data_IF_051755375786
#
_entry.id   IF_051755375786
#
_cell.length_a   1.000
_cell.length_b   1.000
_cell.length_c   1.000
_cell.angle_alpha   90.00
_cell.angle_beta   90.00
_cell.angle_gamma   90.00
#
_symmetry.space_group_name_H-M   'P 1'
#
loop_
_entity.id
_entity.type
_entity.pdbx_description
1 polymer ?
#
# COMPACT_ATOMS: atom_id res chain seq x y z
N UNK A 1 -4.87 -21.88 -19.91
CA UNK A 1 -5.55 -21.01 -19.19
C UNK A 1 -6.74 -21.61 -18.56
N UNK A 2 -6.67 -21.76 -17.28
CA UNK A 2 -8.00 -22.28 -16.48
C UNK A 2 -9.08 -21.53 -15.92
N UNK A 3 -10.26 -21.58 -16.94
CA UNK A 3 -11.29 -20.79 -16.69
C UNK A 3 -11.77 -20.99 -15.02
N UNK A 4 -12.26 -20.43 -14.08
CA UNK A 4 -12.84 -20.80 -13.15
C UNK A 4 -14.13 -19.95 -13.23
N UNK A 5 -15.15 -20.76 -13.65
CA UNK A 5 -16.68 -20.28 -13.63
C UNK A 5 -17.33 -20.22 -12.17
N UNK A 6 -17.69 -18.66 -12.15
CA UNK A 6 -18.14 -18.48 -11.14
C UNK A 6 -19.53 -18.64 -11.88
N UNK A 7 -20.43 -19.52 -10.99
CA UNK A 7 -22.00 -19.98 -10.74
C UNK A 7 -22.29 -18.68 -9.59
N UNK A 8 -23.31 -18.43 -9.97
CA UNK A 8 -23.97 -17.43 -9.19
C UNK A 8 -25.18 -17.99 -8.47
N UNK A 9 -25.31 -17.88 -7.18
CA UNK A 9 -26.32 -18.95 -6.48
C UNK A 9 -26.93 -17.76 -5.57
N UNK A 10 -28.62 -18.07 -5.20
CA UNK A 10 -29.74 -17.19 -4.32
C UNK A 10 -29.38 -17.73 -3.33
N UNK A 11 -29.89 -16.83 -2.08
CA UNK A 11 -29.78 -16.43 -0.87
C UNK A 11 -29.91 -18.15 0.12
N UNK A 12 -30.46 -19.47 -0.22
CA UNK A 12 -31.10 -20.77 0.36
C UNK A 12 -30.12 -21.42 -0.26
N UNK A 13 -28.46 -20.99 -0.20
CA UNK A 13 -27.28 -22.29 -0.62
C UNK A 13 -26.34 -21.36 0.14
N UNK A 14 -26.14 -20.29 0.79
CA UNK A 14 -24.99 -20.08 1.99
C UNK A 14 -24.63 -21.23 2.75
N UNK A 15 -25.54 -22.61 3.33
CA UNK A 15 -24.72 -23.41 3.98
C UNK A 15 -24.40 -24.42 2.79
N UNK A 16 -24.29 -24.55 1.54
CA UNK A 16 -23.80 -25.46 0.44
C UNK A 16 -22.76 -24.07 0.20
N UNK A 17 -22.52 -23.09 0.21
CA UNK A 17 -21.56 -22.32 -0.22
C UNK A 17 -20.07 -22.94 0.23
N UNK A 18 -20.12 -23.17 1.43
CA UNK A 18 -18.96 -23.42 2.30
C UNK A 18 -18.95 -25.15 2.34
N UNK A 19 -19.45 -25.93 2.11
CA UNK A 19 -19.66 -27.15 1.28
C UNK A 19 -18.59 -27.23 0.22
N UNK A 20 -19.60 -26.98 -0.75
CA UNK A 20 -18.48 -26.75 -2.27
C UNK A 20 -17.20 -25.43 -1.89
N UNK A 21 -17.25 -24.84 -1.28
CA UNK A 21 -15.57 -24.37 -1.15
C UNK A 21 -14.49 -25.37 -0.01
N UNK A 22 -15.20 -25.80 0.62
CA UNK A 22 -14.78 -27.31 1.53
C UNK A 22 -14.08 -28.19 0.30
N UNK A 23 -15.00 -28.98 -0.72
CA UNK A 23 -15.01 -29.68 -1.39
C UNK A 23 -13.98 -28.95 -2.28
N UNK A 24 -14.20 -28.02 -3.16
CA UNK A 24 -13.12 -27.05 -4.32
C UNK A 24 -11.59 -26.95 -3.58
N UNK A 25 -11.58 -26.69 -2.53
CA UNK A 25 -9.78 -27.06 -1.56
C UNK A 25 -10.18 -28.19 -1.15
N UNK A 26 -10.44 -29.14 -1.25
CA UNK A 26 -10.14 -30.54 -0.74
C UNK A 26 -10.21 -31.22 -2.41
N UNK A 27 -10.86 -30.92 -3.58
CA UNK A 27 -10.42 -31.26 -4.95
C UNK A 27 -8.92 -31.15 -5.24
N UNK A 28 -9.06 -29.51 -4.59
CA UNK A 28 -7.43 -28.96 -5.13
C UNK A 28 -6.30 -29.12 -4.35
N UNK A 29 -6.80 -30.27 -2.92
CA UNK A 29 -5.52 -30.28 -2.11
C UNK A 29 -5.21 -31.97 -2.88
N UNK A 30 -6.66 -32.52 -3.22
CA UNK A 30 -6.16 -34.24 -3.53
C UNK A 30 -6.13 -34.01 -4.97
N UNK A 31 -5.88 -33.17 -5.88
CA UNK A 31 -5.46 -33.25 -7.41
C UNK A 31 -3.65 -32.58 -6.88
N UNK A 32 -3.39 -31.67 -6.49
CA UNK A 32 -2.15 -31.54 -5.91
C UNK A 32 -1.29 -32.99 -5.05
N UNK A 33 -1.94 -33.48 -3.92
CA UNK A 33 -1.71 -34.67 -3.90
C UNK A 33 -1.42 -35.89 -4.86
N UNK A 34 -1.80 -35.74 -6.02
CA UNK A 34 -1.97 -36.72 -6.89
C UNK A 34 -0.82 -36.86 -8.41
N UNK A 35 0.04 -35.92 -7.66
CA UNK A 35 1.39 -36.32 -7.87
C UNK A 35 2.01 -37.18 -7.31
N UNK A 36 1.70 -38.11 -7.78
CA UNK A 36 1.94 -39.90 -7.25
C UNK A 36 3.64 -39.43 -7.04
N UNK A 37 3.74 -40.44 -5.64
CA UNK A 37 4.95 -41.14 -5.38
C UNK A 37 6.06 -41.79 -6.30
N UNK A 38 5.41 -41.87 -7.66
CA UNK A 38 5.76 -41.96 -8.80
C UNK A 38 6.54 -40.92 -9.48
N UNK A 39 5.81 -39.91 -9.81
CA UNK A 39 6.38 -38.95 -10.42
C UNK A 39 6.90 -38.42 -9.79
N UNK A 40 7.37 -38.20 -8.59
CA UNK A 40 8.15 -37.81 -7.94
C UNK A 40 9.99 -38.72 -8.46
N UNK A 41 9.62 -40.17 -8.18
CA UNK A 41 10.92 -40.97 -8.79
C UNK A 41 11.25 -41.05 -9.81
N UNK A 42 9.70 -40.48 -10.89
CA UNK A 42 10.52 -40.11 -12.59
C UNK A 42 10.60 -38.79 -12.63
N UNK A 43 10.83 -37.89 -11.88
CA UNK A 43 10.93 -36.82 -11.52
C UNK A 43 13.05 -36.82 -11.58
N UNK A 44 12.90 -37.45 -10.32
CA UNK A 44 14.50 -37.71 -9.47
C UNK A 44 15.41 -38.52 -10.96
N UNK A 45 14.60 -39.35 -11.65
CA UNK A 45 15.45 -40.35 -11.98
C UNK A 45 16.17 -39.61 -13.75
N UNK A 46 15.09 -38.41 -14.41
CA UNK A 46 15.19 -37.64 -15.38
C UNK A 46 16.42 -36.46 -14.79
N UNK A 47 16.46 -36.01 -13.91
CA UNK A 47 16.82 -35.23 -12.88
C UNK A 47 18.32 -35.52 -12.73
N UNK A 48 18.64 -36.49 -12.66
CA UNK A 48 19.94 -37.17 -11.96
C UNK A 48 20.74 -37.49 -13.44
N UNK A 49 20.21 -37.50 -14.42
CA UNK A 49 20.23 -38.06 -15.92
C UNK A 49 20.72 -36.70 -16.42
N UNK A 50 20.04 -35.12 -16.49
CA UNK A 50 20.21 -33.85 -16.52
C UNK A 50 21.85 -33.52 -15.71
N UNK A 51 22.04 -34.15 -14.56
CA UNK A 51 23.31 -33.70 -13.70
C UNK A 51 24.20 -34.26 -14.49
N UNK A 52 24.00 -35.65 -15.21
CA UNK A 52 25.24 -36.50 -15.64
C UNK A 52 25.88 -35.81 -16.71
N UNK A 53 24.74 -35.66 -17.86
CA UNK A 53 24.74 -34.89 -18.91
C UNK A 53 25.79 -33.30 -18.68
N UNK A 54 25.30 -32.38 -17.28
CA UNK A 54 25.86 -31.34 -17.17
C UNK A 54 27.64 -31.51 -16.53
N UNK A 55 27.78 -32.48 -16.05
CA UNK A 55 28.86 -33.12 -15.63
C UNK A 55 28.74 -32.76 -14.19
N UNK A 56 27.64 -32.83 -13.46
CA UNK A 56 27.89 -32.86 -11.71
C UNK A 56 27.48 -34.43 -11.71
N UNK A 57 27.97 -34.17 -10.30
CA UNK A 57 28.36 -35.69 -9.74
C UNK A 57 26.56 -36.14 -9.11
N UNK A 58 26.13 -37.46 -9.71
CA UNK A 58 25.28 -37.50 -9.43
C UNK A 58 24.94 -38.23 -7.74
N UNK A 59 25.69 -38.51 -7.55
CA UNK A 59 25.62 -38.97 -5.47
C UNK A 59 25.70 -37.39 -4.63
N UNK A 60 25.41 -36.49 -5.36
CA UNK A 60 24.27 -35.18 -4.47
C UNK A 60 23.15 -35.37 -5.16
N UNK A 61 22.06 -35.86 -5.45
CA UNK A 61 20.83 -35.89 -5.38
C UNK A 61 20.49 -37.13 -4.49
N UNK A 62 21.51 -38.16 -4.23
CA UNK A 62 21.28 -38.81 -3.36
C UNK A 62 21.15 -38.31 -1.98
N UNK A 63 22.45 -37.45 -1.44
CA UNK A 63 22.58 -36.41 -0.43
C UNK A 63 21.56 -35.83 -0.09
N UNK A 64 20.73 -34.94 -1.21
CA UNK A 64 19.88 -34.23 -0.74
C UNK A 64 18.82 -34.47 -0.46
N UNK A 65 18.51 -36.08 -1.06
CA UNK A 65 17.26 -36.64 -0.15
C UNK A 65 17.59 -37.53 0.70
N UNK A 66 18.70 -37.76 0.89
CA UNK A 66 18.74 -38.17 2.75
C UNK A 66 19.02 -36.95 3.72
N UNK A 67 19.27 -35.60 3.00
CA UNK A 67 18.98 -34.01 3.92
C UNK A 67 17.60 -34.22 3.99
N UNK A 68 16.70 -34.09 2.78
CA UNK A 68 15.24 -33.88 2.91
C UNK A 68 14.92 -34.96 4.23
N UNK A 69 15.00 -35.85 4.12
CA UNK A 69 14.34 -37.06 4.91
C UNK A 69 15.05 -36.55 6.68
N UNK A 70 16.08 -36.37 7.25
CA UNK A 70 16.68 -36.35 8.32
C UNK A 70 15.61 -34.69 8.46
N UNK A 71 15.36 -34.04 7.48
CA UNK A 71 14.69 -32.57 8.00
C UNK A 71 12.91 -32.58 8.37
N UNK A 72 12.87 -34.35 7.57
CA UNK A 72 11.21 -34.48 7.82
C UNK A 72 10.93 -34.70 8.99
N UNK A 73 12.05 -35.58 9.77
CA UNK A 73 11.79 -36.24 11.27
C UNK A 73 12.26 -35.14 12.37
N UNK A 74 12.62 -33.96 12.13
CA UNK A 74 12.35 -32.71 12.81
C UNK A 74 11.28 -31.95 12.65
N UNK A 75 11.21 -31.12 13.88
CA UNK A 75 9.94 -30.03 13.80
C UNK A 75 10.52 -28.84 12.32
N UNK A 76 10.49 -29.29 11.22
CA UNK A 76 10.31 -28.39 9.90
C UNK A 76 10.51 -27.26 9.84
N UNK A 77 10.94 -25.73 9.89
CA UNK A 77 10.22 -24.30 9.24
C UNK A 77 8.86 -23.94 8.42
N UNK A 78 8.41 -23.65 8.46
CA UNK A 78 6.81 -23.61 8.18
C UNK A 78 7.43 -23.83 6.75
N UNK A 79 8.81 -23.30 5.79
CA UNK A 79 8.73 -23.36 4.53
C UNK A 79 9.03 -24.47 4.18
N UNK A 80 9.97 -25.51 4.89
CA UNK A 80 9.89 -26.43 4.52
C UNK A 80 8.80 -27.16 4.34
N UNK A 81 8.61 -27.40 5.71
CA UNK A 81 7.06 -27.87 5.60
C UNK A 81 5.35 -28.23 4.68
N UNK A 82 5.59 -26.79 3.85
CA UNK A 82 5.17 -25.96 3.06
C UNK A 82 5.43 -26.93 1.44
N UNK A 83 7.10 -26.91 1.81
CA UNK A 83 7.64 -28.10 0.22
C UNK A 83 7.48 -29.68 0.46
N UNK A 84 7.46 -29.63 1.91
CA UNK A 84 7.19 -31.52 2.08
C UNK A 84 6.24 -31.74 1.98
N UNK A 85 5.06 -30.74 1.93
CA UNK A 85 3.59 -31.51 1.96
C UNK A 85 3.10 -31.63 -0.15
N UNK A 86 3.91 -30.61 -1.06
CA UNK A 86 4.17 -31.07 -1.78
C UNK A 86 4.84 -32.08 -2.72
N UNK A 87 6.06 -32.26 -2.22
CA UNK A 87 7.08 -33.18 -2.84
C UNK A 87 7.55 -33.96 -1.52
N UNK A 88 6.94 -34.81 -0.87
CA UNK A 88 7.18 -35.49 0.07
C UNK A 88 8.95 -36.54 0.22
N UNK A 89 9.69 -36.37 0.77
CA UNK A 89 10.59 -36.95 0.79
C UNK A 89 10.57 -37.96 1.66
N UNK A 90 11.11 -39.44 1.12
CA UNK A 90 11.19 -40.82 1.32
C UNK A 90 12.57 -41.58 1.11
N UNK A 91 12.49 -42.52 1.96
CA UNK A 91 13.53 -43.50 2.14
C UNK A 91 13.54 -44.03 0.47
N UNK A 92 12.39 -44.70 -0.35
CA UNK A 92 12.26 -44.92 -1.52
C UNK A 92 12.98 -43.76 -2.50
N UNK A 93 12.90 -42.87 -2.43
CA UNK A 93 13.41 -42.01 -3.46
C UNK A 93 14.97 -42.02 -3.14
N UNK A 94 15.54 -41.91 -1.71
CA UNK A 94 17.17 -42.28 -1.69
C UNK A 94 17.19 -43.61 -1.85
N UNK A 95 16.59 -44.67 -2.21
CA UNK A 95 17.71 -45.57 -2.41
C UNK A 95 17.13 -46.15 -4.35
N UNK A 96 16.05 -45.24 -4.61
CA UNK A 96 15.75 -45.25 -6.16
C UNK A 96 17.17 -44.70 -6.84
N UNK A 97 17.85 -42.95 -6.55
CA UNK A 97 18.00 -42.61 -6.57
C UNK A 97 19.81 -42.78 -6.26
N UNK A 98 19.83 -43.60 -4.88
CA UNK A 98 21.52 -44.64 -4.88
C UNK A 98 21.66 -45.16 -6.39
N UNK A 99 20.52 -46.46 -6.63
CA UNK A 99 20.75 -47.64 -7.59
C UNK A 99 20.97 -46.78 -9.01
N UNK A 100 20.66 -45.13 -9.53
CA UNK A 100 20.40 -44.41 -10.31
C UNK A 100 21.72 -43.85 -10.51
N UNK A 101 22.68 -43.46 -9.14
CA UNK A 101 24.03 -43.01 -9.26
C UNK A 101 24.99 -44.06 -9.74
N UNK A 102 24.69 -45.48 -9.34
CA UNK A 102 25.84 -46.18 -10.07
C UNK A 102 25.68 -46.49 -11.34
N UNK A 103 24.66 -46.18 -12.31
CA UNK A 103 25.00 -46.13 -13.63
C UNK A 103 25.07 -45.24 -14.54
N UNK A 104 25.47 -44.07 -13.46
CA UNK A 104 25.51 -42.53 -14.20
C UNK A 104 26.73 -42.52 -14.28
N UNK A 105 27.55 -41.66 -14.70
CA UNK A 105 29.50 -40.81 -14.85
C UNK A 105 29.61 -40.61 -13.96
N UNK A 106 30.60 -40.39 -13.31
CA UNK A 106 30.50 -39.68 -11.96
C UNK A 106 31.20 -38.14 -12.48
N UNK A 107 30.94 -37.01 -11.97
CA UNK A 107 31.27 -35.85 -11.66
C UNK A 107 32.00 -34.62 -11.35
N UNK A 108 31.71 -33.70 -11.53
CA UNK A 108 31.92 -32.82 -10.01
C UNK A 108 31.05 -32.37 -9.34
N UNK A 109 31.13 -31.91 -8.36
CA UNK A 109 30.32 -31.64 -7.26
C UNK A 109 29.95 -30.37 -7.15
N UNK A 110 30.93 -29.45 -8.36
CA UNK A 110 30.63 -27.78 -8.28
C UNK A 110 31.04 -26.94 -6.89
N UNK A 111 31.48 -27.62 -6.06
CA UNK A 111 31.75 -27.06 -4.04
C UNK A 111 32.60 -26.24 -4.46
N UNK A 112 33.71 -26.04 -5.45
CA UNK A 112 34.48 -24.76 -6.05
C UNK A 112 34.12 -23.47 -6.06
N UNK A 113 33.51 -24.02 -7.50
CA UNK A 113 32.22 -23.08 -8.08
C UNK A 113 31.66 -22.08 -7.64
N UNK A 114 30.68 -23.29 -6.60
CA UNK A 114 29.52 -22.56 -6.04
C UNK A 114 30.11 -21.87 -4.74
N UNK A 115 30.95 -22.21 -3.55
CA UNK A 115 32.14 -21.56 -2.54
C UNK A 115 32.69 -19.95 -3.56
N UNK A 116 32.99 -20.02 -4.27
CA UNK A 116 33.46 -18.63 -5.19
C UNK A 116 32.55 -18.17 -5.45
N UNK A 117 31.03 -18.15 -5.48
CA UNK A 117 30.10 -17.79 -6.48
C UNK A 117 29.13 -17.24 -5.09
N UNK A 118 28.87 -17.57 -4.23
CA UNK A 118 27.98 -17.23 -2.86
C UNK A 118 29.48 -16.89 -1.65
N UNK A 119 30.78 -16.70 -2.31
CA UNK A 119 31.42 -15.95 -1.15
C UNK A 119 31.25 -14.32 -1.29
N UNK A 120 31.02 -13.27 -1.93
CA UNK A 120 30.37 -12.21 -2.11
C UNK A 120 28.99 -11.80 -0.84
N UNK A 121 28.15 -12.91 -1.45
CA UNK A 121 26.75 -13.31 -0.42
C UNK A 121 27.05 -13.66 0.93
N UNK A 122 28.09 -14.46 1.06
CA UNK A 122 28.55 -14.85 2.65
C UNK A 122 28.94 -13.40 3.20
N UNK A 123 29.75 -12.51 2.72
CA UNK A 123 30.53 -11.24 3.20
C UNK A 123 29.30 -10.37 3.20
N UNK A 124 28.04 -10.40 2.09
CA UNK A 124 27.33 -9.16 2.14
C UNK A 124 25.88 -9.55 3.27
N UNK A 125 26.04 -11.11 3.96
CA UNK A 125 25.05 -11.62 5.05
C UNK A 125 25.25 -10.63 6.22
N UNK A 126 26.50 -10.64 6.49
CA UNK A 126 27.10 -9.73 7.85
C UNK A 126 26.53 -7.82 7.95
N UNK A 127 26.44 -7.68 6.44
CA UNK A 127 25.73 -6.00 5.92
C UNK A 127 24.17 -5.70 6.50
N UNK A 128 23.69 -7.29 5.31
CA UNK A 128 21.80 -7.27 5.99
C UNK A 128 21.39 -7.46 7.28
N UNK A 129 22.95 -8.26 8.10
CA UNK A 129 22.28 -8.39 10.17
C UNK A 129 22.50 -6.71 10.15
N UNK A 130 24.10 -6.16 9.86
CA UNK A 130 24.10 -4.99 10.67
C UNK A 130 23.08 -4.38 9.95
N UNK A 131 22.24 -3.89 9.04
CA UNK A 131 21.41 -3.26 8.76
C UNK A 131 20.04 -3.52 9.35
N UNK A 132 19.21 -5.13 9.36
CA UNK A 132 18.66 -5.18 10.25
C UNK A 132 18.34 -4.77 11.87
N UNK A 133 19.62 -4.61 12.74
CA UNK A 133 19.75 -4.06 13.79
C UNK A 133 19.74 -2.49 13.90
N UNK A 134 19.98 -2.21 12.66
CA UNK A 134 19.64 -0.22 12.32
C UNK A 134 18.39 -0.43 11.91
N UNK A 135 17.28 -1.05 11.33
CA UNK A 135 16.24 -0.68 11.77
C UNK A 135 15.41 -1.16 12.53
N UNK A 136 15.95 -2.40 13.69
CA UNK A 136 15.26 -2.32 14.91
C UNK A 136 15.49 -1.15 16.00
N UNK A 137 17.09 -0.82 15.36
CA UNK A 137 17.22 0.47 16.36
C UNK A 137 16.69 2.00 16.12
N UNK A 138 16.25 2.46 14.98
CA UNK A 138 15.32 3.21 14.24
C UNK A 138 12.95 3.33 14.65
N UNK A 139 12.85 1.53 14.52
CA UNK A 139 11.70 1.28 15.47
C UNK A 139 11.83 1.98 16.91
N UNK A 140 12.85 1.94 17.84
CA UNK A 140 13.22 1.60 19.42
C UNK A 140 13.56 3.91 19.03
N UNK A 141 13.16 4.38 18.14
CA UNK A 141 13.72 6.19 18.37
C UNK A 141 15.38 6.15 18.36
N UNK A 142 16.14 5.11 18.48
CA UNK A 142 17.69 4.99 18.41
C UNK A 142 18.78 5.29 17.25
N UNK A 143 18.27 6.94 16.62
CA UNK A 143 19.20 7.02 15.45
C UNK A 143 20.57 6.79 15.57
N UNK A 144 21.01 7.08 16.75
CA UNK A 144 22.70 6.72 16.64
C UNK A 144 23.28 5.63 16.58
N UNK A 145 22.74 4.54 17.71
CA UNK A 145 22.90 3.04 17.20
C UNK A 145 22.30 2.49 16.24
N UNK A 146 21.30 3.28 15.33
CA UNK A 146 21.31 2.90 14.02
C UNK A 146 22.41 3.50 13.00
N UNK A 147 23.09 4.30 13.05
CA UNK A 147 24.57 4.84 12.38
C UNK A 147 25.33 4.00 12.99
N UNK A 148 25.74 3.66 13.71
CA UNK A 148 27.06 2.65 14.27
C UNK A 148 26.32 1.60 13.30
N UNK A 149 25.09 0.42 13.60
CA UNK A 149 25.21 -0.46 13.00
C UNK A 149 25.14 -0.23 11.28
N UNK A 150 24.70 1.05 10.33
CA UNK A 150 25.02 1.35 9.16
C UNK A 150 26.26 1.77 8.26
N UNK A 151 26.80 1.73 9.73
CA UNK A 151 28.76 2.17 9.07
C UNK A 151 29.48 0.94 8.86
N UNK A 152 28.90 0.05 9.77
CA UNK A 152 29.36 -1.29 9.34
C UNK A 152 28.62 -2.20 8.13
N UNK A 153 27.59 -1.40 7.85
CA UNK A 153 26.64 -2.45 6.95
C UNK A 153 27.10 -1.69 5.64
N UNK A 154 27.76 -0.43 5.62
CA UNK A 154 27.97 0.34 4.28
C UNK A 154 29.59 0.25 4.10
N UNK A 155 30.29 -0.27 5.17
CA UNK A 155 31.62 -0.73 5.02
C UNK A 155 32.09 -1.71 4.29
N UNK A 156 31.16 -3.11 4.73
CA UNK A 156 31.07 -3.90 3.51
C UNK A 156 30.54 -3.93 2.28
N UNK A 157 29.29 -3.67 2.66
CA UNK A 157 28.14 -3.58 0.90
C UNK A 157 28.17 -1.79 0.55
N UNK A 158 29.05 -0.97 0.34
CA UNK A 158 28.80 0.33 0.31
C UNK A 158 27.87 0.68 -1.30
N UNK A 159 27.48 -0.47 -1.91
CA UNK A 159 26.93 0.00 -3.02
C UNK A 159 25.29 -0.67 -3.08
N UNK A 160 24.92 -0.97 -2.05
CA UNK A 160 23.61 -1.29 -1.03
C UNK A 160 22.84 -0.07 -0.94
N UNK A 161 21.67 0.58 -1.84
CA UNK A 161 21.43 2.07 -1.76
C UNK A 161 20.10 1.59 -0.42
N UNK A 162 19.53 0.45 0.22
CA UNK A 162 19.02 0.50 1.20
C UNK A 162 19.67 0.94 2.07
N UNK A 163 20.73 0.90 2.81
CA UNK A 163 21.19 1.33 3.50
C UNK A 163 21.56 2.45 3.61
N UNK A 164 21.77 3.49 2.47
CA UNK A 164 21.99 4.16 2.47
C UNK A 164 20.36 5.39 2.63
N UNK A 165 19.35 5.06 2.30
CA UNK A 165 18.19 5.10 2.61
C UNK A 165 17.82 5.15 4.01
N UNK A 166 18.49 4.07 5.13
CA UNK A 166 18.28 4.33 6.39
C UNK A 166 19.63 5.28 6.79
N UNK A 167 20.31 5.73 6.48
CA UNK A 167 21.59 6.14 7.05
C UNK A 167 20.14 7.63 6.94
N UNK A 168 20.26 8.14 5.93
CA UNK A 168 19.18 9.29 5.94
C UNK A 168 18.12 9.54 6.99
N UNK A 169 17.22 8.02 7.13
CA UNK A 169 15.82 8.30 8.28
C UNK A 169 16.88 8.47 9.39
N UNK A 170 17.89 8.11 9.64
CA UNK A 170 18.57 8.05 10.99
C UNK A 170 19.24 9.75 10.90
N UNK A 171 19.79 10.02 10.32
CA UNK A 171 20.26 11.45 10.32
C UNK A 171 18.75 12.51 10.35
N UNK A 172 17.42 12.16 9.37
CA UNK A 172 16.85 13.09 9.59
C UNK A 172 15.67 12.98 10.82
N UNK A 173 16.07 12.16 11.83
CA UNK A 173 15.72 11.83 13.13
C UNK A 173 16.02 12.43 14.22
N UNK A 174 17.55 12.55 13.99
CA UNK A 174 18.53 13.65 14.84
C UNK A 174 18.21 15.08 14.30
N UNK A 175 17.62 15.46 13.09
CA UNK A 175 17.69 16.67 12.91
C UNK A 175 18.61 17.23 12.08
N UNK A 176 19.57 16.84 11.69
CA UNK A 176 20.12 16.97 10.36
C UNK A 176 20.17 16.62 9.21
N UNK A 177 19.21 17.80 9.02
CA UNK A 177 18.63 17.27 7.37
C UNK A 177 19.94 17.50 6.41
N UNK A 178 21.05 18.45 6.41
CA UNK A 178 21.93 18.54 5.55
C UNK A 178 22.74 16.80 5.31
N UNK A 179 22.70 16.06 6.44
CA UNK A 179 23.10 14.68 6.51
C UNK A 179 22.40 13.86 5.88
N UNK A 180 21.15 13.91 5.72
CA UNK A 180 19.93 13.02 5.19
C UNK A 180 19.76 13.62 4.28
N UNK A 181 19.69 14.32 3.71
CA UNK A 181 19.88 14.86 2.33
C UNK A 181 21.00 13.85 1.53
N UNK A 182 22.12 14.42 1.92
CA UNK A 182 23.30 13.55 1.09
C UNK A 182 23.16 12.12 1.08
N UNK A 183 22.73 11.02 2.16
CA UNK A 183 22.42 10.26 2.33
C UNK A 183 21.37 9.68 1.33
N UNK A 184 20.34 10.06 1.19
CA UNK A 184 19.22 9.64 0.03
C UNK A 184 20.08 10.12 -1.45
N UNK A 185 20.43 11.25 -1.25
CA UNK A 185 20.82 11.47 -2.63
C UNK A 185 22.17 10.08 -3.01
N UNK A 186 22.82 9.30 -2.13
CA UNK A 186 23.76 8.85 -2.88
C UNK A 186 23.01 7.14 -2.88
N UNK A 187 21.50 7.01 -1.99
CA UNK A 187 20.95 5.89 -2.32
C UNK A 187 20.24 6.12 -3.74
N UNK A 188 20.15 7.07 -4.11
CA UNK A 188 19.23 7.79 -5.62
C UNK A 188 20.52 7.36 -6.71
N UNK A 189 21.59 7.79 -6.65
CA UNK A 189 22.97 7.14 -7.59
C UNK A 189 23.11 6.38 -7.66
N UNK A 190 23.23 5.18 -6.20
CA UNK A 190 23.23 3.86 -6.20
C UNK A 190 21.82 2.48 -7.03
N UNK A 191 20.55 3.33 -6.67
CA UNK A 191 19.90 2.72 -7.53
C UNK A 191 18.74 3.70 -7.63
N UNK A 192 19.04 4.44 -9.21
CA UNK A 192 17.84 5.73 -9.28
C UNK A 192 16.41 5.31 -10.02
N UNK A 193 16.19 3.75 -9.60
CA UNK A 193 14.93 3.27 -10.03
C UNK A 193 14.14 2.27 -9.01
N UNK A 194 14.83 3.34 -7.85
CA UNK A 194 14.02 2.52 -6.54
C UNK A 194 13.03 3.55 -6.02
N UNK A 195 11.66 3.82 -5.49
CA UNK A 195 11.17 4.77 -5.29
C UNK A 195 11.43 5.17 -3.81
N UNK A 196 11.97 4.81 -2.73
CA UNK A 196 11.79 5.41 -1.55
C UNK A 196 13.09 5.91 -1.19
N UNK A 197 14.02 6.29 -1.97
CA UNK A 197 15.01 7.66 -1.43
C UNK A 197 14.84 9.05 -2.00
N UNK A 198 13.80 9.03 -3.24
CA UNK A 198 13.54 10.06 -3.56
C UNK A 198 11.69 10.52 -2.70
N UNK A 199 11.57 9.46 -2.36
CA UNK A 199 9.96 9.93 -1.65
C UNK A 199 11.17 10.86 0.10
N UNK A 200 11.67 9.86 0.67
CA UNK A 200 12.29 10.23 1.52
C UNK A 200 12.75 11.72 1.15
N UNK A 201 13.93 12.31 0.51
CA UNK A 201 14.49 13.21 0.06
C UNK A 201 13.34 14.68 -0.36
N UNK A 202 12.44 13.79 -0.82
CA UNK A 202 10.97 14.45 -1.58
C UNK A 202 10.18 15.62 -0.26
N UNK A 203 9.98 14.46 0.69
CA UNK A 203 9.55 15.03 1.89
C UNK A 203 10.20 15.47 2.96
N UNK A 204 11.64 15.28 2.96
CA UNK A 204 12.55 16.33 3.95
C UNK A 204 12.57 17.75 3.11
N UNK A 205 13.02 18.03 1.59
CA UNK A 205 13.18 19.13 0.76
C UNK A 205 11.90 20.03 0.97
N UNK A 206 10.63 19.18 0.95
CA UNK A 206 9.51 19.54 1.15
C UNK A 206 9.15 20.76 2.93
N UNK A 207 9.21 19.46 3.41
CA UNK A 207 8.79 20.54 4.71
C UNK A 207 10.15 21.01 5.49
N UNK A 208 10.98 20.85 5.02
CA UNK A 208 12.31 22.20 4.84
C UNK A 208 12.24 23.33 3.84
N UNK A 209 10.87 23.44 3.24
CA UNK A 209 10.69 24.85 2.61
C UNK A 209 10.90 24.90 0.99
N UNK A 210 12.28 23.79 0.64
CA UNK A 210 11.94 23.89 -1.04
C UNK A 210 11.26 22.91 -1.41
N UNK A 211 9.95 23.56 -1.35
CA UNK A 211 8.95 22.93 -2.36
C UNK A 211 8.88 22.02 -3.77
N UNK A 212 9.45 22.90 -4.37
CA UNK A 212 10.14 23.00 -5.85
C UNK A 212 10.32 21.45 -6.32
N UNK A 213 12.04 21.25 -5.97
CA UNK A 213 12.39 19.96 -5.62
C UNK A 213 12.40 19.15 -5.02
N UNK A 214 11.26 19.51 -3.89
CA UNK A 214 10.73 17.98 -2.80
C UNK A 214 9.68 17.75 -3.67
N UNK A 215 8.98 18.57 -4.48
CA UNK A 215 7.41 17.70 -5.12
C UNK A 215 8.19 17.61 -6.51
N UNK A 216 9.43 17.62 -7.13
CA UNK A 216 10.09 16.72 -8.24
C UNK A 216 10.05 15.21 -8.07
N UNK A 217 11.01 15.27 -6.82
CA UNK A 217 11.38 13.80 -6.00
C UNK A 217 10.29 13.21 -5.79
N UNK A 218 9.04 13.96 -5.27
CA UNK A 218 7.70 13.06 -5.06
C UNK A 218 7.07 12.83 -5.90
N UNK A 219 7.22 13.42 -7.20
CA UNK A 219 6.97 12.63 -8.51
C UNK A 219 7.08 11.79 -9.15
N UNK A 220 8.93 12.12 -9.05
CA UNK A 220 9.82 10.59 -9.28
C UNK A 220 9.20 9.50 -8.79
N UNK A 221 9.61 9.32 -7.42
CA UNK A 221 8.95 8.89 -6.45
C UNK A 221 7.59 8.20 -6.81
N UNK A 222 6.54 8.42 -6.70
CA UNK A 222 5.32 8.09 -7.43
C UNK A 222 5.18 7.62 -8.96
N UNK A 223 5.83 7.59 -9.91
CA UNK A 223 6.20 7.56 -10.70
C UNK A 223 6.81 6.27 -10.90
N UNK A 224 7.76 5.80 -10.01
CA UNK A 224 7.67 4.44 -9.47
C UNK A 224 7.02 3.57 -8.92
N UNK A 225 6.58 4.18 -7.92
CA UNK A 225 5.89 3.28 -6.98
C UNK A 225 5.08 4.42 -6.65
N UNK A 226 3.16 4.23 -6.79
CA UNK A 226 2.47 5.27 -6.26
C UNK A 226 2.49 4.41 -4.28
N UNK A 227 2.67 5.54 -3.69
CA UNK A 227 2.18 5.90 -2.12
C UNK A 227 1.29 6.26 -1.88
N UNK A 228 1.25 5.80 -0.41
CA UNK A 228 -0.09 6.87 0.18
C UNK A 228 0.94 8.09 0.71
N UNK A 229 2.02 8.09 1.02
CA UNK A 229 2.51 9.22 1.48
C UNK A 229 3.13 10.28 0.38
N UNK A 230 3.49 9.49 -0.83
CA UNK A 230 3.61 10.56 -1.67
C UNK A 230 2.29 11.03 -2.18
N UNK A 231 1.30 10.28 -2.51
CA UNK A 231 0.03 11.03 -2.37
C UNK A 231 -0.65 11.99 -1.79
N UNK A 232 -0.40 11.84 -0.59
CA UNK A 232 -0.37 13.06 0.57
C UNK A 232 0.17 14.34 0.10
N UNK A 233 1.32 14.30 -0.12
CA UNK A 233 2.17 15.36 -0.35
C UNK A 233 1.92 16.38 -2.02
N UNK A 234 1.40 14.83 -2.54
CA UNK A 234 1.11 15.93 -4.55
C UNK A 234 -0.26 16.16 -3.60
N UNK A 235 -0.95 15.35 -3.32
CA UNK A 235 -2.00 16.68 -3.02
C UNK A 235 -2.67 17.53 -2.27
N UNK A 236 -1.46 18.10 -0.91
CA UNK A 236 -0.95 19.02 -0.65
C UNK A 236 -0.33 20.13 -1.66
N UNK A 237 -0.10 19.63 -2.65
CA UNK A 237 0.86 20.58 -3.86
C UNK A 237 -0.21 21.18 -4.90
N UNK A 238 -0.96 20.11 -4.81
CA UNK A 238 -2.71 20.56 -5.73
C UNK A 238 -2.99 21.57 -4.88
N UNK A 239 -3.98 21.13 -3.62
CA UNK A 239 -4.47 22.56 -3.24
C UNK A 239 -3.54 23.54 -3.08
N UNK A 240 -2.13 23.95 -2.53
CA UNK A 240 -1.83 25.12 -2.61
C UNK A 240 -2.12 25.54 -4.15
N UNK A 241 -2.51 24.66 -5.06
CA UNK A 241 -2.17 25.48 -7.01
C UNK A 241 -3.67 25.47 -7.05
N UNK A 242 -4.54 25.50 -5.98
CA UNK A 242 -6.12 25.50 -6.33
C UNK A 242 -6.48 24.91 -7.44
N UNK A 243 -5.81 23.65 -7.37
CA UNK A 243 -6.29 22.41 -8.55
C UNK A 243 -7.14 21.35 -7.48
N UNK A 244 -8.37 21.84 -6.74
CA UNK A 244 -9.28 21.20 -6.19
C UNK A 244 -9.21 19.09 -6.16
N UNK A 245 -9.89 19.30 -7.72
CA UNK A 245 -10.22 17.57 -8.17
C UNK A 245 -8.75 16.84 -8.36
N UNK A 246 -7.86 17.39 -8.43
CA UNK A 246 -6.26 16.43 -8.42
C UNK A 246 -5.66 16.48 -6.98
N UNK A 247 -5.92 17.67 -6.09
CA UNK A 247 -5.69 17.22 -4.92
C UNK A 247 -6.91 16.04 -4.34
N UNK A 248 -8.13 16.08 -4.73
CA UNK A 248 -9.34 15.12 -4.28
C UNK A 248 -8.41 13.80 -4.85
N UNK A 249 -7.96 13.60 -6.32
CA UNK A 249 -7.88 12.14 -6.31
C UNK A 249 -6.63 11.71 -5.83
N UNK A 250 -5.79 12.90 -5.60
CA UNK A 250 -4.52 12.67 -4.93
C UNK A 250 -4.45 11.91 -3.74
N UNK A 251 -5.79 12.48 -2.78
CA UNK A 251 -6.26 11.98 -1.14
C UNK A 251 -6.89 10.80 -1.53
N UNK A 252 -7.67 10.34 -2.19
CA UNK A 252 -8.12 8.99 -2.25
C UNK A 252 -7.05 8.76 -2.35
N UNK A 253 -6.33 8.23 -3.00
CA UNK A 253 -5.26 7.40 -3.05
C UNK A 253 -4.43 7.20 -1.34
N UNK A 254 -4.12 8.59 -0.74
CA UNK A 254 -3.85 8.19 0.55
C UNK A 254 -4.38 7.44 1.55
N UNK A 255 -6.04 8.36 1.09
CA UNK A 255 -7.00 7.87 2.21
C UNK A 255 -7.34 6.35 2.17
N UNK A 256 -6.94 5.69 1.66
CA UNK A 256 -6.68 3.79 1.62
C UNK A 256 -5.79 3.37 2.27
N UNK A 257 -4.78 4.16 3.04
CA UNK A 257 -3.41 3.62 4.19
C UNK A 257 -4.44 3.13 5.56
N UNK A 258 -4.03 1.91 6.22
CA UNK A 258 -4.51 2.59 7.56
C UNK A 258 -3.74 3.32 8.78
N UNK A 259 -2.14 3.90 7.81
CA UNK A 259 -1.48 4.15 8.60
C UNK A 259 -2.07 5.44 9.14
N UNK A 260 -1.37 6.71 10.08
CA UNK A 260 -1.59 7.96 10.00
C UNK A 260 -1.85 8.93 8.80
N UNK A 261 -0.88 8.29 7.69
CA UNK A 261 -0.91 9.20 6.77
C UNK A 261 -2.46 8.97 6.06
N UNK A 262 -3.43 8.05 6.20
CA UNK A 262 -4.79 7.67 5.54
C UNK A 262 -5.42 8.82 6.38
N UNK A 263 -5.43 8.87 7.37
CA UNK A 263 -6.23 9.81 8.73
C UNK A 263 -6.03 11.18 8.16
N UNK A 264 -4.41 11.76 7.92
CA UNK A 264 -4.85 13.16 7.31
C UNK A 264 -5.24 12.86 5.76
N UNK A 265 -5.04 12.37 4.91
CA UNK A 265 -5.47 12.34 3.49
C UNK A 265 -7.41 12.26 3.77
N UNK A 266 -8.29 11.27 4.72
CA UNK A 266 -9.18 12.00 4.87
C UNK A 266 -10.26 13.08 5.36
N UNK A 267 -8.94 13.44 5.95
CA UNK A 267 -9.55 14.77 6.93
C UNK A 267 -9.26 16.24 5.84
N UNK A 268 -8.36 15.90 4.60
CA UNK A 268 -8.01 16.76 3.34
C UNK A 268 -9.48 16.65 2.51
N UNK A 269 -9.78 15.03 2.04
CA UNK A 269 -10.94 15.14 1.60
C UNK A 269 -12.44 15.45 1.93
N UNK A 270 -12.19 15.78 3.45
CA UNK A 270 -13.31 16.26 4.22
C UNK A 270 -13.34 18.25 4.12
N UNK A 271 -12.82 18.50 4.05
CA UNK A 271 -12.37 19.71 3.90
C UNK A 271 -13.02 20.35 2.53
N UNK A 272 -11.77 19.34 1.37
CA UNK A 272 -12.18 19.64 -0.19
C UNK A 272 -13.15 19.31 -0.71
N UNK A 273 -14.38 18.33 0.15
CA UNK A 273 -16.13 17.89 -0.55
C UNK A 273 -16.60 19.14 0.33
N UNK A 274 -15.89 19.93 1.21
CA UNK A 274 -16.61 20.82 1.44
C UNK A 274 -16.82 22.50 0.67
N UNK A 275 -15.54 22.41 0.21
CA UNK A 275 -15.41 23.23 -0.79
C UNK A 275 -15.68 22.87 -2.54
N UNK A 276 -15.76 21.82 -2.85
CA UNK A 276 -16.01 21.14 -4.00
C UNK A 276 -18.28 21.32 -3.86
N UNK A 277 -18.28 20.83 -3.33
CA UNK A 277 -19.70 20.81 -2.94
C UNK A 277 -20.46 21.31 -1.58
N UNK A 278 -20.50 22.84 -1.45
CA UNK A 278 -20.80 23.89 -0.22
C UNK A 278 -22.68 23.98 -0.50
N UNK A 279 -23.16 23.49 -1.24
CA UNK A 279 -24.50 23.11 -0.87
C UNK A 279 -24.91 22.21 -0.46
N UNK A 280 -24.09 20.73 -0.43
CA UNK A 280 -24.32 19.97 0.79
C UNK A 280 -24.40 20.06 2.01
N UNK A 281 -23.85 21.21 2.44
CA UNK A 281 -23.24 21.43 3.94
C UNK A 281 -24.34 23.17 4.21
N UNK A 282 -24.98 22.76 3.50
CA UNK A 282 -26.18 23.83 4.30
C UNK A 282 -27.65 23.11 4.64
N UNK A 283 -27.77 22.93 6.08
CA UNK A 283 -29.49 22.72 6.34
C UNK A 283 -30.13 23.59 6.00
N UNK A 284 -31.20 22.92 5.33
CA UNK A 284 -32.40 23.91 5.33
C UNK A 284 -33.29 23.81 6.47
N UNK A 285 -34.14 24.32 7.20
CA UNK A 285 -35.02 24.07 8.06
C UNK A 285 -35.80 25.60 7.85
N UNK A 286 -37.11 25.50 8.13
CA UNK A 286 -38.33 25.90 8.10
C UNK A 286 -39.10 26.26 9.67
N UNK A 287 -39.06 27.53 9.89
CA UNK A 287 -39.47 28.01 11.22
C UNK A 287 -40.49 28.70 11.26
N UNK A 288 -41.61 28.88 12.26
CA UNK A 288 -42.46 29.97 12.45
C UNK A 288 -42.24 31.01 13.22
N UNK A 289 -42.24 32.47 12.89
CA UNK A 289 -41.86 33.41 13.54
C UNK A 289 -42.57 33.04 14.46
N UNK A 290 -42.99 35.00 15.70
CA UNK A 290 -43.71 34.65 16.03
C UNK A 290 -45.14 35.48 16.10
N UNK A 291 -45.19 35.91 14.69
CA UNK A 291 -46.96 36.54 14.17
C UNK A 291 -46.67 35.53 13.31
N UNK A 292 -46.65 34.32 13.09
CA UNK A 292 -47.43 33.05 12.62
C UNK A 292 -46.39 33.00 11.29
N UNK A 293 -45.91 33.57 10.45
CA UNK A 293 -45.04 33.98 9.34
C UNK A 293 -44.12 32.47 9.35
N UNK A 294 -44.00 31.83 7.64
CA UNK A 294 -43.05 31.40 7.91
C UNK A 294 -41.07 31.92 7.16
N UNK A 295 -40.89 31.53 8.23
CA UNK A 295 -39.08 31.62 7.96
C UNK A 295 -38.10 30.71 7.46
N UNK A 296 -37.69 30.59 6.19
CA UNK A 296 -36.35 29.93 5.85
C UNK A 296 -35.55 30.14 6.69
N UNK A 297 -34.72 28.98 7.39
CA UNK A 297 -33.04 29.18 7.71
C UNK A 297 -32.78 28.12 7.48
N UNK A 298 -31.16 28.50 6.96
CA UNK A 298 -30.41 27.95 6.22
C UNK A 298 -29.08 28.14 7.29
N UNK A 299 -28.58 26.97 7.65
CA UNK A 299 -27.21 26.73 8.55
C UNK A 299 -26.12 26.22 8.02
N UNK A 300 -24.73 26.80 7.92
CA UNK A 300 -23.86 26.20 7.76
C UNK A 300 -23.07 24.97 8.59
N UNK A 301 -23.18 23.91 8.39
CA UNK A 301 -22.76 23.14 8.34
C UNK A 301 -21.14 22.45 7.89
N UNK A 302 -20.85 23.09 7.18
CA UNK A 302 -19.24 22.93 6.96
C UNK A 302 -18.42 23.76 8.27
N UNK A 303 -16.96 23.12 7.95
CA UNK A 303 -16.23 24.09 8.85
C UNK A 303 -15.50 25.27 7.87
N UNK A 304 -16.00 25.69 6.78
CA UNK A 304 -15.77 26.71 6.26
C UNK A 304 -16.66 27.99 5.74
N UNK A 305 -16.41 28.85 5.47
CA UNK A 305 -17.41 30.21 5.29
C UNK A 305 -18.05 29.75 4.03
N UNK A 306 -19.25 29.87 3.91
CA UNK A 306 -20.48 29.65 2.61
C UNK A 306 -20.89 30.87 2.14
N UNK A 307 -21.02 31.63 1.40
CA UNK A 307 -21.54 32.65 0.38
C UNK A 307 -21.69 32.17 -0.44
N UNK A 308 -22.34 33.69 -2.01
CA UNK A 308 -23.38 33.85 -2.69
C UNK A 308 -23.85 32.37 -3.66
N UNK A 309 -24.88 32.30 -2.15
CA UNK A 309 -25.79 31.47 -2.17
C UNK A 309 -27.11 31.67 -3.29
N UNK A 310 -27.84 30.67 -4.15
CA UNK A 310 -28.51 30.62 -4.76
C UNK A 310 -29.64 29.73 -4.36
N UNK A 311 -30.76 30.18 -4.14
CA UNK A 311 -32.08 29.09 -3.57
C UNK A 311 -33.12 29.58 -4.06
N UNK A 312 -33.78 28.41 -4.86
CA UNK A 312 -35.15 27.92 -5.38
C UNK A 312 -36.15 27.44 -4.00
N UNK A 313 -37.03 28.60 -4.67
CA UNK A 313 -38.38 27.99 -3.65
C UNK A 313 -39.85 28.03 -4.35
N UNK A 314 -40.36 26.87 -4.16
CA UNK A 314 -41.65 26.33 -5.09
C UNK A 314 -42.46 25.70 -4.06
N UNK A 315 -43.73 26.24 -4.80
CA UNK A 315 -44.90 25.55 -4.08
C UNK A 315 -45.60 24.07 -4.81
N UNK A 316 -44.75 24.05 -6.12
CA UNK A 316 -45.06 23.10 -6.97
C UNK A 316 -46.00 23.40 -8.09
N UNK A 317 -46.39 24.88 -8.16
CA UNK A 317 -46.75 25.23 -9.57
C UNK A 317 -45.71 26.46 -9.77
N UNK A 318 -45.34 27.53 -9.07
CA UNK A 318 -44.01 28.55 -9.30
C UNK A 318 -43.16 28.03 -8.84
N UNK A 319 -42.37 28.98 -9.13
CA UNK A 319 -40.21 28.88 -8.68
C UNK A 319 -39.96 30.48 -8.81
N UNK A 320 -39.53 30.52 -7.48
CA UNK A 320 -38.54 31.49 -7.50
C UNK A 320 -37.40 31.33 -7.03
N UNK A 321 -36.54 32.33 -7.71
CA UNK A 321 -34.76 32.59 -7.29
C UNK A 321 -34.81 33.58 -6.22
N UNK A 322 -33.83 33.02 -5.56
CA UNK A 322 -33.80 34.19 -4.29
C UNK A 322 -31.78 34.52 -4.60
N UNK A 323 -31.27 35.22 -4.62
CA UNK A 323 -29.22 35.19 -4.38
C UNK A 323 -29.44 36.14 -2.81
N UNK A 324 -28.80 35.30 -2.33
CA UNK A 324 -27.99 36.19 -0.90
C UNK A 324 -26.57 36.24 -0.83
N UNK A 325 -26.35 37.64 -0.77
CA UNK A 325 -25.10 37.96 -0.92
C UNK A 325 -24.54 37.83 0.32
N UNK A 326 -24.58 37.64 1.81
CA UNK A 326 -24.76 37.11 2.95
C UNK A 326 -23.40 35.77 2.99
N UNK A 327 -22.28 35.80 3.75
CA UNK A 327 -21.85 34.87 4.14
C UNK A 327 -22.19 34.45 5.24
N UNK A 328 -22.15 32.83 5.59
CA UNK A 328 -22.69 32.36 6.76
C UNK A 328 -21.56 31.71 7.08
N UNK A 329 -20.81 32.01 8.28
CA UNK A 329 -20.08 31.29 9.20
C UNK A 329 -20.07 29.91 9.45
N UNK A 330 -19.15 29.13 10.08
CA UNK A 330 -19.28 27.73 10.30
C UNK A 330 -20.12 27.49 11.17
N UNK A 331 -21.33 26.90 11.50
CA UNK A 331 -21.98 26.72 12.39
C UNK A 331 -23.39 27.87 12.58
N UNK A 332 -23.19 28.96 12.09
CA UNK A 332 -24.04 29.98 12.18
C UNK A 332 -25.43 29.59 10.98
N UNK A 333 -26.34 30.61 11.37
CA UNK A 333 -27.19 30.64 10.35
C UNK A 333 -28.00 31.90 10.14
N UNK A 334 -28.51 32.01 8.84
CA UNK A 334 -29.69 33.25 8.16
C UNK A 334 -30.88 32.77 8.23
N UNK A 335 -31.48 33.75 8.68
CA UNK A 335 -32.84 33.98 8.65
C UNK A 335 -33.39 34.06 7.20
N UNK A 336 -34.35 33.56 5.98
CA UNK A 336 -35.01 34.83 5.23
C UNK A 336 -36.37 34.78 5.24
N UNK A 337 -36.74 35.48 5.32
CA UNK A 337 -38.13 35.79 5.02
C UNK A 337 -39.00 35.92 3.46
N UNK A 338 -39.51 34.73 2.87
CA UNK A 338 -40.37 34.97 1.90
C UNK A 338 -41.09 35.99 1.78
N UNK A 339 -41.03 37.01 0.78
CA UNK A 339 -41.89 37.86 0.39
C UNK A 339 -43.37 37.52 0.98
N UNK A 340 -44.61 38.63 1.39
CA UNK A 340 -45.51 37.85 2.04
C UNK A 340 -46.60 37.60 0.48
N UNK A 341 -46.31 37.42 -0.50
CA UNK A 341 -47.47 37.40 -1.39
C UNK A 341 -47.84 36.44 -2.47
N UNK A 342 -47.29 35.48 -2.02
CA UNK A 342 -48.27 33.98 -2.73
C UNK A 342 -48.18 32.73 -2.14
N UNK A 343 -46.89 32.45 -1.17
CA UNK A 343 -46.31 31.17 -0.69
C UNK A 343 -46.75 30.85 0.58
N UNK A 344 -47.21 31.98 1.49
CA UNK A 344 -47.86 31.20 2.74
C UNK A 344 -48.88 30.54 3.22
N UNK A 345 -49.45 30.32 2.37
CA UNK A 345 -50.64 29.08 2.56
C UNK A 345 -50.68 27.51 1.89
N UNK A 346 -49.60 27.30 1.88
CA UNK A 346 -49.44 26.00 1.08
C UNK A 346 -47.61 25.59 1.47
N UNK A 347 -47.44 24.26 1.60
CA UNK A 347 -45.92 23.82 1.76
C UNK A 347 -45.32 23.92 0.38
N UNK A 348 -43.99 24.58 0.99
CA UNK A 348 -43.54 24.57 -0.35
C UNK A 348 -41.77 23.89 0.12
N UNK A 349 -40.92 23.94 -1.13
CA UNK A 349 -39.94 23.21 -1.06
C UNK A 349 -38.83 24.10 -1.38
N UNK A 350 -37.56 23.91 -0.43
CA UNK A 350 -36.54 25.07 -1.11
C UNK A 350 -35.13 24.30 -1.29
N UNK A 351 -34.65 24.31 -2.28
CA UNK A 351 -33.37 24.07 -2.57
C UNK A 351 -32.13 25.04 -2.94
N UNK A 352 -31.44 24.68 -2.66
CA UNK A 352 -29.94 25.13 -2.97
C UNK A 352 -29.52 24.74 -4.38
N UNK A 353 -29.18 25.92 -5.28
CA UNK A 353 -28.83 26.05 -6.64
C UNK A 353 -27.42 26.14 -6.85
N UNK A 354 -26.85 26.88 -5.75
CA UNK A 354 -25.35 27.21 -6.11
C UNK A 354 -25.08 27.81 -4.37
N UNK A 355 -23.64 27.42 -4.31
CA UNK A 355 -23.25 28.09 -2.92
C UNK A 355 -21.70 27.73 -3.29
N UNK A 356 -21.25 29.00 -3.07
CA UNK A 356 -19.51 28.92 -3.06
C UNK A 356 -18.75 29.41 -1.53
N UNK A 357 -17.54 28.40 -1.37
CA UNK A 357 -16.61 29.29 -0.27
C UNK A 357 -16.57 30.32 -0.54
N UNK A 358 -16.36 31.20 0.72
CA UNK A 358 -15.43 32.58 1.02
C UNK A 358 -14.38 32.29 1.91
N UNK A 359 -13.14 33.18 1.24
CA UNK A 359 -12.02 32.72 1.77
C UNK A 359 -11.69 34.34 2.55
#
# INVERSE_FOLDING_TARGET
>A
SLGVMAVGVSAKEKENEEIVGLASQLGTAAWMARYSRDDELEADYYGMDYMAQAGYEPEGAVELQETFVSFSKDKATSFLSGLFASHPPSMRRVEANRIKAKTLPSGDRGRTRFQAAIRQLKKDELAYEAAEKAKKALKKNDPRGALSSLDKAVDIQPDEFSFWVLRGKAWKILGDTGRAERAFTTSIRKNPNHYSAYLERGVLLYDNGDKINGIADIKRSHALLPTAEGSYYLGNAAMEQKNYQRAKAYFEVGAKSSESVGSRSRAKLLILNQRLNPERYIRISQIQNRDGGMVIRLTNLASVSIGNLQIQITDGVAARELRLGETILPSESVNIQPERHALLNRPFLVKILKATVVE
#
